data_IF_598895405329
#
_entry.id   IF_598895405329
#
_cell.length_a   1.000
_cell.length_b   1.000
_cell.length_c   1.000
_cell.angle_alpha   90.00
_cell.angle_beta   90.00
_cell.angle_gamma   90.00
#
_symmetry.space_group_name_H-M   'P 1'
#
loop_
_entity.id
_entity.type
_entity.pdbx_description
1 polymer ?
#
# COMPACT_ATOMS: atom_id res chain seq x y z
N UNK A 1 -8.02 -38.92 47.27
CA UNK A 1 -7.36 -37.39 46.35
C UNK A 1 -8.13 -37.19 45.59
N UNK A 2 -8.46 -36.04 45.71
CA UNK A 2 -9.18 -35.46 44.73
C UNK A 2 -8.72 -34.65 43.82
N UNK A 3 -9.19 -35.39 42.31
CA UNK A 3 -8.56 -34.66 40.89
C UNK A 3 -9.13 -33.34 40.98
N UNK A 4 -8.32 -31.89 41.66
CA UNK A 4 -8.87 -30.42 40.97
C UNK A 4 -8.47 -30.34 39.83
N UNK A 5 -9.74 -30.24 38.88
CA UNK A 5 -10.05 -30.23 37.10
C UNK A 5 -9.55 -28.55 37.60
N UNK A 6 -8.22 -28.03 36.83
CA UNK A 6 -8.20 -26.89 36.71
C UNK A 6 -8.64 -26.16 35.07
N UNK A 7 -9.85 -26.09 35.26
CA UNK A 7 -10.54 -24.79 34.39
C UNK A 7 -9.53 -23.91 33.58
N UNK A 8 -8.86 -24.10 33.01
CA UNK A 8 -7.84 -22.95 31.61
C UNK A 8 -9.19 -22.68 30.90
N UNK A 9 -9.73 -21.72 31.68
CA UNK A 9 -10.24 -20.62 31.12
C UNK A 9 -9.38 -20.23 30.22
N UNK A 10 -9.31 -20.49 28.65
CA UNK A 10 -8.21 -19.40 27.71
C UNK A 10 -8.68 -18.21 27.70
N UNK A 11 -8.24 -17.10 28.59
CA UNK A 11 -8.50 -16.14 28.70
C UNK A 11 -7.45 -15.28 27.88
N UNK A 12 -8.14 -14.57 26.62
CA UNK A 12 -7.93 -14.12 25.63
C UNK A 12 -7.11 -12.66 26.15
N UNK A 13 -6.16 -12.10 24.52
CA UNK A 13 -5.36 -11.02 24.92
C UNK A 13 -6.15 -9.40 25.63
N UNK A 14 -6.17 -9.16 26.77
CA UNK A 14 -6.42 -7.77 26.82
C UNK A 14 -6.78 -6.79 26.04
N UNK A 15 -8.24 -6.22 26.12
CA UNK A 15 -8.16 -5.50 25.48
C UNK A 15 -7.84 -4.27 26.23
N UNK A 16 -6.85 -3.17 25.80
CA UNK A 16 -6.14 -1.89 26.56
C UNK A 16 -6.73 -0.48 25.65
N UNK A 17 -7.82 -0.10 26.81
CA UNK A 17 -7.90 1.37 26.14
C UNK A 17 -6.90 2.35 26.44
N UNK A 18 -6.33 3.17 25.63
CA UNK A 18 -4.95 4.21 25.26
C UNK A 18 -5.09 5.15 24.71
N UNK A 19 -4.68 6.37 25.25
CA UNK A 19 -4.40 7.58 24.69
C UNK A 19 -3.38 7.73 23.78
N UNK A 20 -3.68 8.09 22.14
CA UNK A 20 -3.05 7.42 20.96
C UNK A 20 -1.22 7.22 20.98
N UNK A 21 -1.27 8.18 21.83
CA UNK A 21 0.41 8.69 21.63
C UNK A 21 1.06 7.16 22.27
N UNK A 22 0.32 6.57 23.05
CA UNK A 22 0.79 5.53 24.49
C UNK A 22 0.58 4.22 23.41
N UNK A 23 0.04 4.30 22.45
CA UNK A 23 -0.15 3.08 21.58
C UNK A 23 1.10 2.75 21.03
N UNK A 24 1.96 1.68 21.46
CA UNK A 24 3.61 1.57 20.80
C UNK A 24 3.13 1.02 19.67
N UNK A 25 3.79 1.34 18.73
CA UNK A 25 4.66 1.77 17.42
C UNK A 25 3.15 1.79 16.06
N UNK A 26 2.40 2.57 17.33
CA UNK A 26 0.96 3.24 15.93
C UNK A 26 1.42 3.54 14.67
N UNK A 27 0.80 3.23 13.74
CA UNK A 27 1.28 3.60 12.50
C UNK A 27 0.04 3.59 11.41
N UNK A 28 -0.01 4.35 10.64
CA UNK A 28 -0.86 4.66 9.69
C UNK A 28 -0.73 3.68 8.09
N UNK A 29 -1.17 3.06 7.81
CA UNK A 29 -1.85 1.79 7.14
C UNK A 29 -2.96 1.93 6.31
N UNK A 30 -2.65 2.13 4.50
CA UNK A 30 -3.59 2.18 3.55
C UNK A 30 -3.32 1.16 3.19
N UNK A 31 -4.08 0.41 3.18
CA UNK A 31 -3.88 -1.27 2.14
C UNK A 31 -4.57 -1.19 0.94
N UNK A 32 -3.63 -1.68 -0.58
CA UNK A 32 -4.14 -1.44 -1.69
C UNK A 32 -5.37 -1.94 -2.08
N UNK A 33 -6.32 -0.69 -2.35
CA UNK A 33 -7.72 -1.57 -2.59
C UNK A 33 -7.27 -1.41 -4.00
N UNK A 34 -7.67 -2.91 -4.26
CA UNK A 34 -8.32 -2.94 -5.69
C UNK A 34 -8.95 -2.56 -6.77
N UNK A 35 -9.81 -1.86 -5.98
CA UNK A 35 -11.29 -0.96 -6.50
C UNK A 35 -10.86 0.58 -6.12
N UNK A 36 -10.72 1.26 -6.80
CA UNK A 36 -10.67 2.65 -6.17
C UNK A 36 -12.37 3.10 -6.36
N UNK A 37 -12.89 2.44 -5.29
CA UNK A 37 -13.97 3.22 -4.86
C UNK A 37 -13.65 4.53 -4.22
N UNK A 38 -14.91 5.49 -4.03
CA UNK A 38 -14.18 6.81 -3.93
C UNK A 38 -14.45 6.97 -2.30
N UNK A 39 -13.94 6.10 -1.63
CA UNK A 39 -13.54 5.59 -0.36
C UNK A 39 -12.24 4.71 0.16
N UNK A 40 -11.38 4.85 1.03
CA UNK A 40 -10.21 4.76 1.21
C UNK A 40 -10.27 4.09 2.40
N UNK A 41 -10.13 3.07 3.21
CA UNK A 41 -9.98 2.11 4.48
C UNK A 41 -8.85 2.63 4.73
N UNK A 42 -8.74 3.56 5.76
CA UNK A 42 -7.21 4.01 6.45
C UNK A 42 -7.28 3.16 7.85
N UNK A 43 -6.17 2.23 8.00
CA UNK A 43 -5.88 1.03 9.36
C UNK A 43 -5.33 1.87 9.93
N UNK A 44 -5.30 1.38 11.09
CA UNK A 44 -4.18 1.90 12.24
C UNK A 44 -3.32 0.87 12.95
N UNK A 45 -2.20 0.24 12.39
CA UNK A 45 -1.50 -0.49 12.54
C UNK A 45 -0.73 -0.23 13.64
N UNK A 46 -0.17 -1.37 14.56
CA UNK A 46 0.60 -1.44 16.00
C UNK A 46 1.49 -2.95 15.91
N UNK A 47 2.50 -2.44 16.69
CA UNK A 47 3.32 -3.81 16.70
C UNK A 47 3.03 -4.96 18.05
N UNK A 48 2.13 -5.96 17.78
CA UNK A 48 1.85 -6.99 18.34
C UNK A 48 2.20 -7.39 19.35
N UNK A 49 3.77 -7.83 18.80
CA UNK A 49 4.85 -9.05 19.20
C UNK A 49 5.51 -8.48 20.46
N UNK A 50 5.57 -7.23 20.75
CA UNK A 50 6.30 -5.93 22.24
C UNK A 50 4.66 -6.32 22.75
N UNK A 51 3.70 -6.51 23.18
CA UNK A 51 2.74 -6.50 24.44
C UNK A 51 1.62 -7.21 23.99
N UNK A 52 1.47 -8.34 23.26
CA UNK A 52 0.31 -9.41 23.31
C UNK A 52 -1.20 -9.08 23.67
N UNK A 53 -1.43 -7.61 23.71
CA UNK A 53 -2.66 -7.38 23.76
C UNK A 53 -3.23 -6.31 22.71
N UNK A 54 -4.39 -6.32 22.78
CA UNK A 54 -5.15 -6.01 21.63
C UNK A 54 -5.47 -4.44 22.17
N UNK A 55 -5.35 -3.34 21.59
CA UNK A 55 -5.35 -2.10 21.76
C UNK A 55 -6.39 -1.28 21.11
N UNK A 56 -7.44 -0.78 21.33
CA UNK A 56 -8.39 0.10 21.61
C UNK A 56 -8.03 1.52 21.62
N UNK A 57 -8.40 2.34 20.31
CA UNK A 57 -8.66 3.79 20.31
C UNK A 57 -9.01 4.50 20.89
N UNK A 58 -9.47 5.97 21.65
CA UNK A 58 -10.18 6.64 22.19
C UNK A 58 -11.30 6.79 21.43
N UNK A 59 -12.18 6.84 22.11
CA UNK A 59 -13.60 6.94 21.48
C UNK A 59 -13.94 8.18 21.18
N UNK A 60 -13.69 9.22 21.42
CA UNK A 60 -13.27 10.58 20.77
C UNK A 60 -12.56 10.74 19.71
N UNK A 61 -11.66 9.49 19.07
CA UNK A 61 -10.38 9.80 17.89
C UNK A 61 -11.31 10.47 16.81
N UNK A 62 -10.88 11.51 16.41
CA UNK A 62 -11.33 11.52 14.76
C UNK A 62 -10.16 11.53 14.20
N UNK A 63 -10.65 11.08 12.45
CA UNK A 63 -9.69 11.19 11.39
C UNK A 63 -10.59 12.22 10.42
N UNK A 64 -9.79 13.43 9.94
CA UNK A 64 -9.18 13.37 9.00
C UNK A 64 -8.69 13.56 7.46
N UNK A 65 -9.38 13.56 6.25
CA UNK A 65 -8.32 13.47 5.18
C UNK A 65 -8.30 14.52 4.05
N UNK A 66 -7.84 15.37 4.16
CA UNK A 66 -7.56 16.84 3.50
C UNK A 66 -8.96 17.55 3.64
N UNK A 67 -8.70 17.88 5.42
CA UNK A 67 -9.65 18.49 6.12
C UNK A 67 -11.07 17.82 6.05
N UNK A 68 -11.59 17.00 5.68
CA UNK A 68 -12.77 16.22 5.20
C UNK A 68 -13.20 15.03 6.48
N UNK A 69 -14.10 15.08 7.59
CA UNK A 69 -14.10 14.14 8.69
C UNK A 69 -14.28 12.81 7.67
N UNK A 70 -13.54 11.46 8.54
CA UNK A 70 -14.05 10.32 8.22
C UNK A 70 -14.13 9.77 9.26
N UNK A 71 -15.40 8.42 8.71
CA UNK A 71 -16.03 8.01 9.91
C UNK A 71 -14.90 6.70 10.83
N UNK A 72 -15.40 6.91 11.95
CA UNK A 72 -14.13 5.60 12.63
C UNK A 72 -15.65 4.66 12.52
N UNK A 73 -14.92 3.31 12.02
CA UNK A 73 -15.93 2.44 11.83
C UNK A 73 -15.38 0.86 12.79
N UNK A 74 -14.22 1.42 13.61
CA UNK A 74 -13.48 0.29 14.41
C UNK A 74 -12.48 0.97 15.17
N UNK A 75 -12.85 0.71 16.50
CA UNK A 75 -12.34 1.12 17.69
C UNK A 75 -10.57 0.03 17.55
N UNK A 76 -10.93 -0.98 17.51
CA UNK A 76 -10.05 -1.83 17.75
C UNK A 76 -11.06 -2.89 18.43
N UNK A 77 -10.54 -4.35 18.69
CA UNK A 77 -11.62 -5.39 19.43
C UNK A 77 -10.57 -6.35 19.22
N UNK A 78 -11.16 -7.33 19.78
CA UNK A 78 -10.44 -8.74 20.07
C UNK A 78 -12.08 -9.78 19.36
N UNK A 79 -11.79 -10.60 18.94
CA UNK A 79 -12.45 -11.69 18.05
C UNK A 79 -11.82 -12.88 18.37
N UNK A 80 -12.40 -13.95 18.47
CA UNK A 80 -12.56 -15.51 18.34
C UNK A 80 -11.94 -15.93 16.79
N UNK A 81 -11.15 -16.28 16.59
CA UNK A 81 -11.14 -16.53 14.91
C UNK A 81 -11.66 -17.77 14.61
N UNK A 82 -11.89 -18.54 13.32
CA UNK A 82 -12.75 -19.47 13.02
C UNK A 82 -11.67 -21.00 13.55
N UNK A 83 -10.24 -20.96 13.77
CA UNK A 83 -9.68 -21.71 14.34
C UNK A 83 -9.35 -22.19 15.95
N UNK A 84 -10.22 -21.05 16.69
CA UNK A 84 -10.19 -21.13 18.22
C UNK A 84 -9.04 -20.10 18.35
N UNK A 85 -8.16 -18.97 17.47
CA UNK A 85 -7.07 -18.69 18.16
C UNK A 85 -7.69 -17.07 18.78
N UNK A 86 -7.49 -16.43 19.35
CA UNK A 86 -7.84 -14.93 19.86
C UNK A 86 -7.00 -13.95 18.58
N UNK A 87 -8.14 -13.04 18.14
CA UNK A 87 -7.30 -11.82 17.01
C UNK A 87 -7.28 -10.94 17.82
N UNK A 88 -6.61 -9.58 17.21
CA UNK A 88 -6.99 -8.29 17.40
C UNK A 88 -7.39 -7.80 16.36
N UNK A 89 -8.69 -7.02 16.13
CA UNK A 89 -9.10 -5.88 15.23
C UNK A 89 -8.57 -5.07 15.43
N UNK A 90 -8.06 -4.24 14.22
CA UNK A 90 -7.63 -2.98 14.12
C UNK A 90 -8.06 -1.89 13.81
N UNK A 91 -8.29 -0.73 14.57
CA UNK A 91 -9.10 0.55 14.65
C UNK A 91 -8.52 1.03 12.86
N UNK A 92 -10.19 1.14 13.03
CA UNK A 92 -10.26 1.67 10.88
C UNK A 92 -11.08 2.86 10.59
N UNK A 93 -10.71 3.80 10.27
CA UNK A 93 -11.35 4.64 9.55
C UNK A 93 -12.20 4.78 7.84
N UNK A 94 -13.07 4.97 7.20
CA UNK A 94 -13.75 5.09 5.98
C UNK A 94 -13.57 6.66 6.04
N UNK A 95 -13.29 7.16 4.86
CA UNK A 95 -13.14 8.43 4.11
C UNK A 95 -13.19 8.85 3.05
N UNK A 96 -13.67 9.71 2.18
CA UNK A 96 -13.73 9.88 0.83
C UNK A 96 -12.23 10.54 1.08
N UNK A 97 -11.77 9.53 -0.44
CA UNK A 97 -10.38 10.56 -0.90
C UNK A 97 -11.11 11.67 -2.45
N UNK A 98 -10.41 13.03 -2.07
CA UNK A 98 -10.48 13.43 -3.46
C UNK A 98 -9.83 13.51 -4.68
N UNK A 99 -10.45 13.89 -5.67
CA UNK A 99 -10.24 13.10 -7.20
C UNK A 99 -8.53 13.10 -7.35
N UNK A 100 -8.34 12.12 -8.08
CA UNK A 100 -7.16 11.57 -8.23
C UNK A 100 -6.23 12.68 -8.79
N UNK A 101 -6.30 13.78 -9.61
CA UNK A 101 -5.62 14.58 -9.66
C UNK A 101 -4.71 15.18 -8.46
N UNK A 102 -5.26 15.01 -7.43
CA UNK A 102 -4.56 15.62 -5.78
C UNK A 102 -2.86 15.68 -6.26
N UNK A 103 -2.20 16.33 -5.93
CA UNK A 103 -0.72 16.41 -5.34
C UNK A 103 -0.44 15.76 -4.37
N UNK A 104 -1.42 15.68 -3.56
CA UNK A 104 -0.94 15.55 -1.83
C UNK A 104 -2.26 15.13 -1.24
N UNK A 105 -2.76 13.87 -0.37
CA UNK A 105 -3.04 14.15 0.20
C UNK A 105 -2.82 13.74 1.74
N UNK A 106 -3.56 14.42 2.85
CA UNK A 106 -3.33 14.68 4.20
C UNK A 106 -4.15 14.15 5.11
N UNK A 107 -3.68 13.55 6.05
CA UNK A 107 -4.29 12.69 6.88
C UNK A 107 -4.00 13.14 8.19
N UNK A 108 -5.15 13.56 9.46
CA UNK A 108 -4.87 14.31 10.90
C UNK A 108 -5.78 13.16 11.43
N UNK A 109 -4.91 12.27 12.36
CA UNK A 109 -5.75 12.24 13.44
C UNK A 109 -5.39 12.69 14.63
N UNK A 110 -6.76 12.42 15.75
CA UNK A 110 -6.27 13.30 17.04
C UNK A 110 -7.32 12.61 17.58
N UNK A 111 -7.55 13.10 19.06
CA UNK A 111 -7.97 12.61 20.53
C UNK A 111 -8.02 13.42 21.35
N UNK A 112 -8.30 14.80 20.99
CA UNK A 112 -8.14 15.90 22.46
C UNK A 112 -7.36 16.30 22.84
N UNK A 113 -6.24 15.76 22.75
CA UNK A 113 -4.57 15.27 23.87
C UNK A 113 -3.86 15.45 23.09
N UNK A 114 -3.31 14.84 22.20
CA UNK A 114 -2.84 14.09 20.96
C UNK A 114 -2.81 14.83 19.27
N UNK A 115 -2.18 14.77 18.64
CA UNK A 115 -2.14 14.74 17.16
C UNK A 115 -1.24 14.48 16.40
N UNK A 116 -1.61 13.48 15.00
CA UNK A 116 -0.40 12.92 14.27
C UNK A 116 -0.96 13.35 13.14
N UNK A 117 -0.27 13.56 12.38
CA UNK A 117 -0.01 13.50 10.83
C UNK A 117 0.74 12.88 9.88
N UNK A 118 0.22 12.23 8.80
CA UNK A 118 0.46 11.95 7.34
C UNK A 118 0.27 12.68 6.10
N UNK A 119 1.38 12.52 5.26
CA UNK A 119 1.13 12.86 3.92
C UNK A 119 1.80 12.64 2.97
N UNK A 120 0.82 12.22 2.17
CA UNK A 120 1.26 10.99 0.94
C UNK A 120 0.73 11.80 -0.48
N UNK A 121 2.05 11.96 -1.24
CA UNK A 121 2.14 12.23 -2.77
C UNK A 121 1.31 11.28 -3.67
N UNK A 122 0.41 12.30 -4.54
CA UNK A 122 -0.12 11.44 -5.26
C UNK A 122 -0.61 10.08 -5.51
N UNK A 123 -1.56 9.71 -3.93
CA UNK A 123 -2.17 8.61 -3.52
C UNK A 123 -2.86 8.08 -4.67
N UNK A 124 -3.91 8.67 -5.21
CA UNK A 124 -4.92 8.25 -6.84
C UNK A 124 -4.27 8.50 -7.89
N UNK A 125 -2.96 9.29 -7.92
CA UNK A 125 -2.74 9.55 -9.65
C UNK A 125 -2.26 8.52 -10.04
N UNK A 126 -3.09 8.41 -11.76
CA UNK A 126 -2.43 7.33 -12.44
C UNK A 126 -0.75 7.22 -12.43
N UNK A 127 -0.16 6.50 -11.83
CA UNK A 127 0.87 6.21 -12.29
C UNK A 127 1.18 5.94 -13.82
N UNK A 128 2.37 6.88 -14.22
CA UNK A 128 2.93 7.08 -15.45
C UNK A 128 4.27 6.55 -15.77
N UNK A 129 4.49 5.99 -17.31
CA UNK A 129 5.82 5.39 -17.28
C UNK A 129 6.18 6.28 -19.01
N UNK A 130 7.86 5.98 -18.36
CA UNK A 130 8.55 6.69 -19.62
C UNK A 130 9.60 5.20 -20.23
N UNK A 131 9.91 4.74 -21.26
CA UNK A 131 10.40 4.07 -22.19
C UNK A 131 12.33 4.73 -22.36
N UNK A 132 12.50 4.59 -21.97
CA UNK A 132 14.22 5.23 -22.18
C UNK A 132 13.99 6.86 -21.67
N UNK A 133 13.12 7.40 -21.24
CA UNK A 133 12.97 8.90 -21.39
C UNK A 133 11.49 9.08 -21.86
N UNK A 134 11.41 8.07 -23.03
CA UNK A 134 9.67 8.31 -23.65
C UNK A 134 8.98 8.00 -23.65
N UNK A 135 7.48 8.37 -23.90
CA UNK A 135 6.34 8.12 -23.41
C UNK A 135 6.10 7.06 -24.99
N UNK A 136 6.93 7.21 -25.85
CA UNK A 136 6.52 6.01 -27.20
C UNK A 136 7.58 6.00 -27.85
N UNK A 137 8.55 5.23 -27.19
CA UNK A 137 9.94 4.50 -27.58
C UNK A 137 9.94 3.53 -28.72
N UNK A 138 10.68 3.75 -30.06
CA UNK A 138 11.38 3.13 -30.66
C UNK A 138 12.68 2.63 -30.36
N UNK A 139 13.19 0.94 -30.20
CA UNK A 139 14.28 0.29 -29.36
C UNK A 139 14.64 -0.95 -30.54
N UNK A 140 15.67 -1.49 -30.27
CA UNK A 140 16.18 -2.66 -31.03
C UNK A 140 16.25 -4.15 -30.08
N UNK A 141 16.22 -4.91 -30.65
CA UNK A 141 16.31 -6.55 -30.03
C UNK A 141 17.48 -6.30 -29.40
N UNK A 142 17.48 -6.52 -28.30
CA UNK A 142 18.20 -7.38 -27.34
C UNK A 142 18.93 -5.82 -26.81
N UNK A 143 18.06 -4.42 -27.05
CA UNK A 143 19.14 -3.79 -26.16
C UNK A 143 18.51 -3.59 -24.58
N UNK A 144 19.35 -2.59 -23.94
CA UNK A 144 18.76 -2.53 -22.38
C UNK A 144 17.41 -1.23 -22.93
N UNK A 145 17.15 -1.91 -22.09
CA UNK A 145 15.44 -1.18 -21.63
C UNK A 145 15.69 -0.46 -19.96
N UNK A 146 15.19 1.07 -19.93
CA UNK A 146 15.17 1.65 -18.85
C UNK A 146 13.55 1.93 -19.28
N UNK A 147 12.46 1.78 -18.18
CA UNK A 147 11.52 2.38 -17.46
C UNK A 147 11.05 2.59 -16.36
N UNK A 148 11.09 4.38 -16.30
CA UNK A 148 11.07 4.73 -15.14
C UNK A 148 9.74 5.02 -15.25
N UNK A 149 8.99 4.88 -13.80
CA UNK A 149 8.16 4.85 -12.52
C UNK A 149 7.87 6.40 -12.58
N UNK A 150 6.94 6.79 -12.36
CA UNK A 150 6.45 8.21 -12.24
C UNK A 150 5.05 7.59 -11.04
N UNK A 151 5.02 8.56 -9.83
CA UNK A 151 5.63 9.82 -9.42
C UNK A 151 7.11 9.04 -8.63
N UNK A 152 8.35 9.73 -8.81
CA UNK A 152 9.37 8.95 -8.49
C UNK A 152 10.03 8.83 -7.23
N UNK A 153 8.79 9.41 -6.36
CA UNK A 153 8.57 9.11 -4.82
C UNK A 153 7.74 8.24 -4.58
N UNK A 154 7.46 7.20 -5.13
CA UNK A 154 6.80 5.74 -4.90
C UNK A 154 7.86 4.90 -4.91
N UNK A 155 8.36 3.93 -4.06
CA UNK A 155 9.09 2.78 -3.92
C UNK A 155 8.59 1.28 -4.37
N UNK A 156 9.36 0.95 -5.52
CA UNK A 156 8.90 -0.50 -6.09
C UNK A 156 9.83 -1.45 -5.22
N UNK A 157 8.24 -2.18 -4.91
CA UNK A 157 9.17 -3.72 -3.78
C UNK A 157 8.66 -4.77 -4.77
N UNK A 158 8.43 -5.22 -5.83
CA UNK A 158 7.74 -6.44 -6.68
C UNK A 158 7.45 -5.64 -7.86
N UNK A 159 7.60 -6.21 -9.33
CA UNK A 159 7.44 -6.20 -10.53
C UNK A 159 7.68 -7.37 -11.45
N UNK A 160 6.69 -7.53 -11.90
CA UNK A 160 6.34 -8.37 -12.81
C UNK A 160 6.45 -7.60 -14.37
N UNK A 161 7.01 -8.19 -15.45
CA UNK A 161 7.25 -7.72 -16.91
C UNK A 161 6.97 -8.78 -17.58
N UNK A 162 5.72 -8.35 -18.39
CA UNK A 162 5.43 -8.92 -19.73
C UNK A 162 5.62 -8.23 -20.99
N UNK A 163 5.79 -8.67 -22.23
CA UNK A 163 5.91 -8.17 -23.16
C UNK A 163 4.94 -8.98 -24.24
N UNK A 164 4.39 -8.24 -24.86
CA UNK A 164 3.73 -8.72 -26.16
C UNK A 164 3.38 -8.07 -26.87
N UNK A 165 3.45 -8.74 -28.37
CA UNK A 165 3.25 -8.23 -30.00
C UNK A 165 1.97 -7.83 -29.95
N UNK A 166 1.59 -6.60 -30.51
CA UNK A 166 -0.18 -6.26 -30.61
C UNK A 166 -1.12 -6.95 -31.72
N UNK A 167 -0.48 -7.94 -32.49
CA UNK A 167 -0.93 -9.31 -32.83
C UNK A 167 -1.30 -10.85 -32.21
N UNK A 168 -0.90 -10.54 -30.77
CA UNK A 168 -0.97 -11.17 -30.09
C UNK A 168 -0.13 -13.09 -30.57
N UNK A 169 0.92 -12.43 -31.53
CA UNK A 169 1.55 -13.72 -32.16
C UNK A 169 3.22 -14.04 -30.97
N UNK A 170 3.56 -13.18 -30.47
CA UNK A 170 4.66 -13.43 -29.24
C UNK A 170 4.56 -12.66 -27.87
N UNK A 171 4.80 -13.59 -27.12
CA UNK A 171 4.63 -13.42 -25.27
C UNK A 171 6.10 -13.85 -25.04
N UNK A 172 6.79 -12.89 -24.18
CA UNK A 172 7.93 -13.19 -23.55
C UNK A 172 7.94 -12.60 -22.09
N UNK A 173 7.89 -13.36 -21.14
CA UNK A 173 7.76 -12.62 -19.80
C UNK A 173 9.63 -12.46 -19.42
N UNK A 174 9.49 -11.23 -18.67
CA UNK A 174 10.99 -10.61 -18.54
C UNK A 174 10.96 -11.25 -17.08
N UNK A 175 12.33 -12.32 -17.05
CA UNK A 175 12.92 -12.84 -15.81
C UNK A 175 13.97 -12.02 -15.05
N UNK A 176 13.21 -11.49 -13.52
CA UNK A 176 14.58 -11.13 -12.83
C UNK A 176 14.57 -9.54 -13.32
N UNK A 177 13.70 -8.74 -13.48
CA UNK A 177 14.06 -7.32 -13.81
C UNK A 177 14.73 -6.65 -12.60
N UNK A 178 15.63 -5.89 -13.30
CA UNK A 178 16.63 -5.09 -11.99
C UNK A 178 15.86 -3.85 -11.56
N UNK A 179 15.27 -3.49 -10.46
CA UNK A 179 14.97 -2.50 -9.81
C UNK A 179 15.87 -1.05 -8.83
N UNK A 180 15.94 -0.64 -9.13
CA UNK A 180 16.71 0.39 -9.01
C UNK A 180 15.92 1.84 -8.31
N UNK A 181 15.47 2.24 -7.20
CA UNK A 181 14.62 3.33 -7.17
C UNK A 181 13.10 3.34 -7.89
N UNK A 182 13.10 4.06 -9.13
CA UNK A 182 11.68 4.34 -9.65
C UNK A 182 12.05 3.91 -11.19
N UNK A 183 13.21 3.02 -11.12
CA UNK A 183 13.45 2.61 -12.73
C UNK A 183 13.61 0.95 -12.45
N UNK A 184 13.30 0.37 -13.51
CA UNK A 184 12.93 -0.70 -14.01
C UNK A 184 13.85 -1.19 -15.35
N UNK A 185 14.99 -1.94 -15.06
CA UNK A 185 16.15 -2.09 -16.02
C UNK A 185 15.75 -4.08 -16.75
N UNK A 186 15.87 -3.79 -17.75
CA UNK A 186 16.06 -4.72 -18.28
C UNK A 186 16.52 -5.04 -19.88
N UNK A 187 17.33 -6.13 -20.35
CA UNK A 187 17.23 -6.60 -21.90
C UNK A 187 15.99 -7.33 -22.61
N UNK A 188 15.29 -6.53 -23.58
CA UNK A 188 14.52 -6.70 -24.18
C UNK A 188 14.90 -8.28 -25.26
N UNK A 189 14.38 -9.02 -24.91
CA UNK A 189 14.65 -10.12 -25.85
C UNK A 189 14.49 -10.07 -27.26
N UNK A 190 15.05 -10.77 -27.88
CA UNK A 190 15.30 -11.06 -29.64
C UNK A 190 13.54 -11.34 -30.03
N UNK A 191 13.35 -10.16 -30.46
CA UNK A 191 12.11 -10.09 -30.95
C UNK A 191 12.28 -9.74 -32.76
N UNK A 192 10.87 -9.90 -33.18
CA UNK A 192 10.81 -9.74 -34.37
C UNK A 192 10.12 -7.68 -35.04
N UNK A 193 10.95 -7.20 -35.76
CA UNK A 193 10.66 -5.92 -35.77
C UNK A 193 8.82 -5.78 -35.37
N UNK A 194 8.35 -4.99 -35.53
CA UNK A 194 6.75 -4.54 -34.96
C UNK A 194 6.39 -4.11 -34.14
N UNK A 195 5.60 -4.00 -33.68
CA UNK A 195 4.25 -3.10 -32.91
C UNK A 195 4.62 -4.01 -31.54
N UNK A 196 4.44 -3.67 -30.21
CA UNK A 196 4.61 -4.47 -28.94
C UNK A 196 4.39 -3.61 -27.73
N UNK A 197 3.92 -3.91 -26.71
CA UNK A 197 2.88 -3.67 -25.63
C UNK A 197 4.18 -4.54 -24.33
N UNK A 198 4.44 -3.16 -23.60
CA UNK A 198 5.21 -3.88 -22.26
C UNK A 198 3.88 -3.68 -20.86
N UNK A 199 3.79 -5.18 -20.60
CA UNK A 199 2.33 -5.15 -19.69
C UNK A 199 3.65 -5.11 -18.17
N UNK A 200 3.52 -4.07 -17.12
CA UNK A 200 4.01 -3.92 -16.13
C UNK A 200 3.56 -4.24 -14.93
N UNK A 201 3.24 -5.11 -14.28
CA UNK A 201 2.53 -5.23 -13.33
C UNK A 201 3.26 -4.78 -11.47
N UNK A 202 2.87 -4.17 -11.49
CA UNK A 202 3.83 -3.28 -10.16
C UNK A 202 3.10 -3.16 -8.62
N UNK A 203 4.10 -3.64 -7.69
CA UNK A 203 3.24 -3.70 -6.31
C UNK A 203 4.42 -2.49 -5.76
N UNK A 204 3.93 -1.69 -4.36
CA UNK A 204 5.25 -1.13 -3.85
C UNK A 204 4.47 -0.42 -2.96
N UNK A 205 4.78 0.82 -2.30
CA UNK A 205 4.85 1.84 -1.63
C UNK A 205 4.55 3.17 -2.11
N UNK A 206 3.81 3.80 -1.34
CA UNK A 206 3.77 5.51 -2.40
C UNK A 206 3.88 6.26 -1.22
N UNK A 207 5.02 7.24 -2.01
CA UNK A 207 5.90 8.35 -1.60
C UNK A 207 4.56 9.06 -0.46
N UNK A 208 5.87 9.10 0.88
CA UNK A 208 5.49 9.40 2.13
C UNK A 208 5.78 11.06 2.02
N UNK A 209 5.54 12.38 2.33
CA UNK A 209 5.96 13.23 2.59
C UNK A 209 6.03 13.94 4.14
N UNK A 210 5.40 13.67 4.46
CA UNK A 210 5.14 14.00 6.44
C UNK A 210 4.89 12.55 6.93
N UNK A 211 5.09 12.49 8.39
CA UNK A 211 4.31 10.96 9.59
C UNK A 211 5.13 11.37 10.83
N UNK A 212 4.34 12.65 11.31
CA UNK A 212 4.32 12.98 12.27
C UNK A 212 3.85 12.59 13.18
N UNK A 213 3.93 12.08 14.55
CA UNK A 213 3.66 11.06 15.51
C UNK A 213 2.96 9.87 14.94
N UNK A 214 3.07 9.29 14.16
CA UNK A 214 3.03 8.10 14.02
C UNK A 214 4.59 7.44 14.23
N UNK A 215 4.91 6.26 14.25
CA UNK A 215 5.84 5.38 14.37
C UNK A 215 6.29 5.00 12.65
N UNK A 216 5.13 4.39 12.06
CA UNK A 216 5.02 4.39 10.51
C UNK A 216 3.93 5.25 9.76
N UNK A 217 4.05 5.62 8.77
CA UNK A 217 3.03 5.80 7.50
C UNK A 217 3.91 4.92 6.32
N UNK A 218 2.43 4.19 5.55
CA UNK A 218 2.55 3.36 4.48
C UNK A 218 1.27 3.61 3.73
N UNK A 219 1.74 3.47 2.48
CA UNK A 219 0.23 3.03 1.65
C UNK A 219 0.66 2.36 0.13
N UNK A 220 -0.18 1.27 0.15
CA UNK A 220 0.21 0.44 -0.80
C UNK A 220 -0.35 0.81 -2.40
N UNK A 221 0.35 0.09 -3.25
CA UNK A 221 -0.37 0.09 -4.64
C UNK A 221 -0.01 -0.52 -5.30
N UNK A 222 -1.21 -1.03 -6.40
CA UNK A 222 -1.09 -2.50 -6.99
C UNK A 222 -1.38 -1.66 -8.06
N UNK A 223 -0.81 -1.76 -10.08
CA UNK A 223 -0.82 -0.97 -10.67
C UNK A 223 -0.59 -2.38 -12.13
N UNK A 224 -1.61 -1.92 -13.03
CA UNK A 224 -0.93 -2.98 -14.05
C UNK A 224 -1.04 -1.74 -14.93
N UNK A 225 -0.28 -1.41 -16.03
CA UNK A 225 0.08 -0.64 -17.17
C UNK A 225 0.93 -1.42 -17.94
N UNK A 226 0.49 -0.82 -19.50
CA UNK A 226 0.60 -1.38 -20.75
C UNK A 226 1.23 0.09 -21.60
N UNK A 227 2.73 -0.42 -21.72
CA UNK A 227 3.12 0.66 -22.69
C UNK A 227 3.50 0.27 -23.85
N UNK A 228 3.24 0.86 -25.23
CA UNK A 228 3.36 0.95 -26.22
C UNK A 228 4.66 1.28 -26.69
N UNK A 229 5.70 0.31 -27.55
CA UNK A 229 6.79 0.34 -28.03
C UNK A 229 6.71 -0.33 -29.20
N UNK A 230 7.62 0.38 -30.55
CA UNK A 230 8.52 -0.15 -31.75
C UNK A 230 9.63 -0.85 -31.72
N UNK A 231 9.55 -1.98 -31.83
CA UNK A 231 10.86 -3.07 -32.44
C UNK A 231 11.12 -2.58 -33.51
N UNK A 232 12.45 -2.07 -34.19
CA UNK A 232 13.24 -2.07 -35.44
C UNK A 232 14.14 -3.47 -35.60
#
# INVERSE_FOLDING_TARGET
>A
MPLLAVAVTACGPPLLDRDLRDIPSLGLYLPSTYSFSDSEDAVLHFDWSRGGACYQIPADTRLTINSEAATLESRGDTHLSFDGAFSCDKPSFKGSLRPADEPRTEFILSDDRSKMRAVFQELRAPRRFRVNGQEQATVRSGAAIDIEWLPVTDQLEKVDLHVESEGGSGSHWIEAPQVEGNHVRFTLPTLKPGRYVVSLLGQGAIGVEACEGFSSCRADFFNRIDVPFVVE
#
